data_IF_552551804775
#
_entry.id   IF_552551804775
#
_cell.length_a   1.000
_cell.length_b   1.000
_cell.length_c   1.000
_cell.angle_alpha   90.00
_cell.angle_beta   90.00
_cell.angle_gamma   90.00
#
_symmetry.space_group_name_H-M   'P 1'
#
loop_
_entity.id
_entity.type
_entity.pdbx_description
1 polymer ?
#
# COMPACT_ATOMS: atom_id res chain seq x y z
N UNK A 1 21.87 -5.03 53.24
CA UNK A 1 22.20 -3.98 52.00
C UNK A 1 22.14 -4.62 50.40
N UNK A 2 21.05 -4.20 49.64
CA UNK A 2 20.68 -4.71 48.15
C UNK A 2 20.99 -3.89 47.66
N UNK A 3 22.37 -4.13 46.69
CA UNK A 3 23.13 -3.67 45.36
C UNK A 3 21.31 -3.59 44.66
N UNK A 4 20.85 -2.94 44.39
CA UNK A 4 19.72 -2.64 43.06
C UNK A 4 20.97 -2.55 42.20
N UNK A 5 21.34 -4.32 40.97
CA UNK A 5 21.98 -4.18 40.03
C UNK A 5 21.20 -3.13 39.07
N UNK A 6 21.66 -1.76 38.90
CA UNK A 6 21.26 -1.12 37.47
C UNK A 6 21.38 -1.56 36.60
N UNK A 7 20.83 -1.24 35.62
CA UNK A 7 20.82 -1.63 34.19
C UNK A 7 22.53 -1.61 33.23
N UNK A 8 23.13 -2.10 33.14
CA UNK A 8 24.44 -2.27 32.80
C UNK A 8 25.08 -1.89 32.06
N UNK A 9 26.00 -0.71 32.19
CA UNK A 9 25.91 -0.02 30.63
C UNK A 9 26.22 -0.63 29.28
N UNK A 10 26.54 -2.01 29.57
CA UNK A 10 26.09 -2.94 27.85
C UNK A 10 24.81 -2.87 27.65
N UNK A 11 23.87 -3.00 28.42
CA UNK A 11 22.61 -3.77 28.33
C UNK A 11 21.73 -2.36 27.65
N UNK A 12 22.33 -0.79 28.59
CA UNK A 12 22.07 0.49 27.96
C UNK A 12 21.91 1.22 26.38
N UNK A 13 23.35 0.37 26.06
CA UNK A 13 24.30 0.04 24.92
C UNK A 13 23.14 -0.70 23.96
N UNK A 14 23.07 -1.80 24.31
CA UNK A 14 22.21 -2.89 23.30
C UNK A 14 20.90 -2.06 23.06
N UNK A 15 20.02 -1.61 24.48
CA UNK A 15 18.52 -1.42 23.89
C UNK A 15 18.76 0.15 23.32
N UNK A 16 19.83 1.01 23.23
CA UNK A 16 19.92 2.00 22.60
C UNK A 16 20.03 1.66 21.12
N UNK A 17 21.19 1.06 20.56
CA UNK A 17 21.40 0.53 19.40
C UNK A 17 20.34 -0.03 18.64
N UNK A 18 19.19 -0.35 19.74
CA UNK A 18 17.82 -1.60 18.71
C UNK A 18 16.85 -0.64 18.81
N UNK A 19 16.53 0.27 19.96
CA UNK A 19 16.12 1.92 19.19
C UNK A 19 16.11 2.51 18.05
N UNK A 20 17.88 2.96 18.11
CA UNK A 20 18.40 3.48 16.97
C UNK A 20 17.96 2.44 15.25
N UNK A 21 17.93 1.04 15.52
CA UNK A 21 17.45 0.36 14.84
C UNK A 21 16.06 0.35 14.08
N UNK A 22 15.17 0.34 15.24
CA UNK A 22 13.84 0.69 14.96
C UNK A 22 13.22 2.12 14.52
N UNK A 23 14.35 2.75 15.10
CA UNK A 23 13.78 4.49 14.22
C UNK A 23 14.37 4.13 13.28
N UNK A 24 15.05 3.86 12.04
CA UNK A 24 15.45 4.06 10.96
C UNK A 24 14.16 4.22 10.28
N UNK A 25 13.90 5.63 9.57
CA UNK A 25 13.05 5.93 8.61
C UNK A 25 13.25 5.87 7.54
N UNK A 26 14.78 4.72 7.29
CA UNK A 26 14.99 4.69 5.95
C UNK A 26 14.85 3.06 5.23
N UNK A 27 14.16 2.51 6.52
CA UNK A 27 14.26 0.95 5.75
C UNK A 27 12.90 0.48 4.45
N UNK A 28 12.32 1.37 4.17
CA UNK A 28 11.42 1.85 2.85
C UNK A 28 11.97 2.01 1.81
N UNK A 29 12.33 1.51 0.42
CA UNK A 29 11.85 2.37 -0.96
C UNK A 29 10.92 2.92 -1.21
N UNK A 30 11.22 4.25 -1.80
CA UNK A 30 10.08 4.55 -2.69
C UNK A 30 9.12 3.78 -3.43
N UNK A 31 7.72 3.82 -3.92
CA UNK A 31 7.20 2.89 -4.41
C UNK A 31 7.80 2.90 -6.26
N UNK A 32 8.62 3.88 -6.80
CA UNK A 32 9.10 3.35 -8.30
C UNK A 32 10.27 2.30 -8.25
N UNK A 33 10.68 2.65 -6.78
CA UNK A 33 12.22 2.02 -6.71
C UNK A 33 11.61 0.98 -6.43
N UNK A 34 11.07 0.63 -5.29
CA UNK A 34 10.39 -0.59 -5.16
C UNK A 34 9.76 -1.59 -6.28
N UNK A 35 9.03 -1.01 -7.33
CA UNK A 35 8.20 -2.02 -8.36
C UNK A 35 9.49 -2.25 -9.16
N UNK A 36 10.81 -1.39 -9.14
CA UNK A 36 12.00 -2.04 -10.50
C UNK A 36 12.51 -3.14 -9.72
N UNK A 37 12.51 -3.49 -8.45
CA UNK A 37 13.17 -4.43 -7.70
C UNK A 37 11.86 -5.57 -7.38
N UNK A 38 10.91 -5.48 -7.29
CA UNK A 38 9.32 -6.27 -6.86
C UNK A 38 8.66 -5.88 -7.62
N UNK A 39 8.48 -6.73 -9.19
CA UNK A 39 7.36 -6.77 -9.81
C UNK A 39 6.04 -7.49 -9.34
N UNK A 40 4.82 -6.99 -8.76
CA UNK A 40 3.82 -7.75 -8.50
C UNK A 40 3.27 -8.04 -9.81
N UNK A 41 2.45 -9.01 -9.97
CA UNK A 41 1.62 -9.73 -10.71
C UNK A 41 0.56 -9.14 -10.42
N UNK A 42 -0.46 -8.09 -11.49
CA UNK A 42 -1.89 -8.15 -11.12
C UNK A 42 -2.38 -9.27 -10.95
N UNK A 43 -3.55 -9.39 -9.79
CA UNK A 43 -4.36 -10.39 -9.85
C UNK A 43 -5.59 -9.93 -9.75
N UNK A 44 -6.37 -9.48 -11.18
CA UNK A 44 -7.93 -9.26 -11.17
C UNK A 44 -8.76 -10.09 -11.62
N UNK A 45 -9.81 -10.28 -11.22
CA UNK A 45 -10.63 -11.49 -11.68
C UNK A 45 -10.51 -12.98 -11.19
N UNK A 46 -10.03 -13.18 -9.83
CA UNK A 46 -9.22 -14.25 -8.89
C UNK A 46 -10.15 -15.22 -8.53
N UNK A 47 -9.91 -16.78 -8.75
CA UNK A 47 -11.26 -17.16 -7.84
C UNK A 47 -11.57 -16.51 -6.83
N UNK A 48 -13.01 -15.94 -5.93
CA UNK A 48 -13.21 -15.80 -4.70
C UNK A 48 -12.43 -14.30 -4.59
N UNK A 49 -12.58 -13.82 -5.45
CA UNK A 49 -12.06 -12.00 -5.39
C UNK A 49 -13.11 -11.46 -4.77
N UNK A 50 -14.32 -11.56 -4.84
CA UNK A 50 -15.45 -11.07 -4.66
C UNK A 50 -15.91 -11.24 -2.90
N UNK A 51 -15.02 -12.35 -2.21
CA UNK A 51 -15.31 -12.24 -0.94
C UNK A 51 -14.36 -11.15 -0.24
N UNK A 52 -13.24 -10.57 -0.80
CA UNK A 52 -12.64 -9.61 -0.23
C UNK A 52 -13.74 -8.17 -0.56
N UNK A 53 -12.88 -7.21 0.66
CA UNK A 53 -14.05 -5.68 0.45
C UNK A 53 -13.45 -5.01 -0.40
N UNK A 54 -14.15 -4.19 -1.61
CA UNK A 54 -13.94 -3.65 -2.47
C UNK A 54 -12.63 -2.74 -2.35
N UNK A 55 -11.64 -2.35 -3.26
CA UNK A 55 -10.39 -1.41 -2.82
C UNK A 55 -10.23 -0.67 -4.47
N UNK A 56 -10.34 0.37 -4.18
CA UNK A 56 -10.48 1.07 -5.69
C UNK A 56 -8.60 1.17 -6.20
N UNK A 57 -7.59 1.54 -5.13
CA UNK A 57 -6.15 1.19 -5.45
C UNK A 57 -6.00 -0.49 -6.27
N UNK A 58 -6.28 -0.88 -5.49
CA UNK A 58 -6.25 -2.49 -6.32
C UNK A 58 -7.04 -2.86 -7.37
N UNK A 59 -8.23 -2.31 -7.32
CA UNK A 59 -9.21 -3.14 -8.57
C UNK A 59 -8.90 -1.97 -9.67
N UNK A 60 -8.77 -0.47 -9.48
CA UNK A 60 -9.01 0.56 -10.12
C UNK A 60 -7.77 0.95 -11.38
N UNK A 61 -6.93 1.19 -9.81
CA UNK A 61 -5.70 1.57 -10.42
C UNK A 61 -4.86 0.91 -10.84
N UNK A 62 -4.38 -0.61 -10.00
CA UNK A 62 -3.46 -1.35 -10.04
C UNK A 62 -3.95 -2.21 -10.99
N UNK A 63 -5.16 -2.28 -11.35
CA UNK A 63 -5.84 -3.50 -12.23
C UNK A 63 -7.26 -2.38 -12.99
N UNK A 64 -7.74 -2.86 -13.97
CA UNK A 64 -8.55 -2.51 -14.56
C UNK A 64 -9.73 -2.77 -14.36
N UNK A 65 -10.66 -2.47 -13.70
CA UNK A 65 -12.08 -2.72 -12.98
C UNK A 65 -12.96 -2.24 -14.33
N UNK A 66 -14.44 -2.62 -13.85
CA UNK A 66 -15.73 -2.14 -14.38
C UNK A 66 -16.09 -1.42 -13.10
N UNK A 67 -17.84 -1.07 -13.64
CA UNK A 67 -18.40 0.16 -13.35
C UNK A 67 -19.23 -0.40 -11.92
N UNK A 68 -19.03 -1.33 -11.75
CA UNK A 68 -19.73 -2.12 -9.98
C UNK A 68 -18.33 -2.67 -9.58
N UNK A 69 -17.01 -3.11 -10.26
CA UNK A 69 -16.54 -2.75 -9.03
C UNK A 69 -16.10 -1.30 -8.07
N UNK A 70 -16.01 -0.39 -9.03
CA UNK A 70 -16.12 0.86 -8.66
C UNK A 70 -17.04 1.61 -7.82
N UNK A 71 -18.08 1.24 -8.06
CA UNK A 71 -19.64 0.98 -7.09
C UNK A 71 -19.07 0.29 -5.88
N UNK A 72 -18.82 -0.76 -5.65
CA UNK A 72 -18.32 -1.65 -4.19
C UNK A 72 -17.21 -1.27 -3.92
N UNK A 73 -16.12 -0.55 -4.46
CA UNK A 73 -15.24 -0.04 -3.44
C UNK A 73 -15.42 1.29 -3.07
N UNK A 74 -16.59 2.29 -3.88
CA UNK A 74 -16.87 3.61 -3.32
C UNK A 74 -18.05 3.97 -2.46
N UNK A 75 -19.02 2.55 -2.56
CA UNK A 75 -20.25 2.68 -1.38
C UNK A 75 -21.11 3.62 -1.89
N UNK A 76 -21.16 4.62 -3.13
CA UNK A 76 -21.71 5.80 -3.20
C UNK A 76 -21.87 6.26 -5.09
N UNK A 77 -23.29 6.25 -5.37
CA UNK A 77 -23.81 6.37 -6.64
C UNK A 77 -23.12 7.63 -7.21
N UNK A 78 -22.95 9.09 -5.98
CA UNK A 78 -22.40 10.11 -6.49
C UNK A 78 -20.77 10.22 -7.16
N UNK A 79 -20.49 9.32 -5.96
CA UNK A 79 -18.80 9.22 -6.03
C UNK A 79 -18.20 8.06 -7.58
N UNK A 80 -19.38 7.10 -7.44
CA UNK A 80 -18.58 6.19 -8.37
C UNK A 80 -18.90 6.94 -9.83
N UNK A 81 -19.93 7.67 -10.20
CA UNK A 81 -20.22 8.75 -11.75
C UNK A 81 -18.64 9.94 -11.56
N UNK A 82 -18.83 10.56 -10.74
CA UNK A 82 -17.17 11.28 -10.79
C UNK A 82 -16.19 10.73 -10.90
N UNK A 83 -15.67 9.81 -10.31
CA UNK A 83 -14.53 8.90 -10.37
C UNK A 83 -14.93 7.90 -11.83
N UNK A 84 -16.01 7.32 -12.26
CA UNK A 84 -16.19 6.60 -13.73
C UNK A 84 -16.06 7.93 -14.84
N UNK A 85 -15.96 9.05 -14.81
CA UNK A 85 -16.01 10.04 -15.85
C UNK A 85 -14.52 10.32 -16.05
N UNK A 86 -13.71 10.24 -14.99
CA UNK A 86 -11.90 10.28 -14.92
C UNK A 86 -11.22 9.31 -15.43
N UNK A 87 -12.16 8.07 -14.82
CA UNK A 87 -11.10 6.68 -15.18
C UNK A 87 -11.17 6.47 -16.38
N UNK A 88 -12.53 6.40 -17.22
CA UNK A 88 -12.66 6.52 -18.95
C UNK A 88 -12.14 7.61 -19.59
N UNK A 89 -11.99 8.64 -19.20
CA UNK A 89 -11.21 9.33 -20.03
C UNK A 89 -9.62 9.40 -20.04
N UNK A 90 -9.25 8.41 -18.94
CA UNK A 90 -7.82 8.11 -18.58
C UNK A 90 -7.40 7.08 -19.33
N UNK A 91 -8.51 6.41 -19.89
CA UNK A 91 -7.93 4.64 -20.80
C UNK A 91 -7.33 4.66 -21.19
N UNK A 92 -6.03 5.65 -21.98
CA UNK A 92 -5.14 5.51 -22.90
C UNK A 92 -4.26 6.01 -21.73
N UNK A 93 -3.95 5.79 -20.79
CA UNK A 93 -3.09 6.54 -20.15
C UNK A 93 -3.02 5.28 -18.57
N UNK A 94 -3.71 4.49 -18.59
CA UNK A 94 -3.82 3.22 -17.38
C UNK A 94 -2.32 2.97 -16.27
N UNK A 95 -1.30 2.91 -17.75
CA UNK A 95 -0.39 2.42 -17.64
C UNK A 95 1.19 2.93 -18.34
N UNK A 96 2.28 3.18 -17.60
CA UNK A 96 2.57 2.86 -16.14
C UNK A 96 1.84 3.97 -15.40
N UNK A 97 1.35 4.15 -14.02
CA UNK A 97 1.19 4.65 -12.90
C UNK A 97 1.76 5.73 -12.55
N UNK A 98 2.78 5.97 -13.10
CA UNK A 98 3.82 7.11 -12.81
C UNK A 98 4.07 8.19 -13.78
N UNK A 99 2.79 7.83 -15.02
CA UNK A 99 3.02 9.09 -16.18
C UNK A 99 1.88 9.89 -15.96
N UNK A 100 1.42 10.18 -14.80
CA UNK A 100 -0.02 10.50 -14.10
C UNK A 100 0.25 12.00 -13.65
#
# INVERSE_FOLDING_TARGET
MARIRGLQLPGCLALAALCSLVHSQHVFLAPQQARSLLQRVRRANTFLEEVRKGNLERECVEETCSYEEAFEALESSTATDVFWAKYTACETARTPRDKL
#
